data_IF_784908279217
#
_entry.id   IF_784908279217
#
_cell.length_a   1.000
_cell.length_b   1.000
_cell.length_c   1.000
_cell.angle_alpha   90.00
_cell.angle_beta   90.00
_cell.angle_gamma   90.00
#
_symmetry.space_group_name_H-M   'P 1'
#
loop_
_entity.id
_entity.type
_entity.pdbx_description
1 polymer ?
#
# COMPACT_ATOMS: atom_id res chain seq x y z
N UNK A 1 -4.01 -2.40 -22.40
CA UNK A 1 -3.45 -3.06 -21.29
C UNK A 1 -3.98 -2.43 -20.02
N UNK A 2 -4.54 -2.13 -19.37
CA UNK A 2 -5.34 -2.08 -18.28
C UNK A 2 -4.01 -1.29 -16.77
N UNK A 3 -4.03 0.08 -17.11
CA UNK A 3 -3.09 0.70 -16.61
C UNK A 3 -3.40 0.46 -15.06
N UNK A 4 -2.47 -0.78 -13.93
CA UNK A 4 -3.26 -0.60 -12.63
C UNK A 4 -2.45 0.49 -11.47
N UNK A 5 -3.08 1.45 -11.45
CA UNK A 5 -2.82 2.19 -10.20
C UNK A 5 -3.08 1.81 -8.53
N UNK A 6 -2.25 2.65 -7.76
CA UNK A 6 -2.07 2.29 -6.41
C UNK A 6 -2.43 3.94 -5.85
N UNK A 7 -2.82 3.81 -4.87
CA UNK A 7 -2.97 4.76 -4.03
C UNK A 7 -2.78 4.51 -2.15
N UNK A 8 -2.41 5.47 -1.58
CA UNK A 8 -2.15 5.23 -0.41
C UNK A 8 -3.04 6.19 0.52
N UNK A 9 -3.40 6.06 1.44
CA UNK A 9 -4.04 6.55 2.41
C UNK A 9 -3.67 6.11 3.59
N UNK A 10 -2.55 7.57 4.02
CA UNK A 10 -1.82 7.75 4.91
C UNK A 10 -1.93 8.90 5.17
N UNK A 11 -0.89 9.55 6.29
CA UNK A 11 -0.44 11.26 6.52
C UNK A 11 -0.80 11.47 8.16
N UNK A 12 -1.08 11.06 8.96
CA UNK A 12 -0.97 11.00 10.55
C UNK A 12 0.09 10.55 11.30
N UNK A 13 1.53 11.55 10.58
CA UNK A 13 1.33 12.67 10.03
C UNK A 13 2.15 12.36 8.23
N UNK A 14 2.00 12.85 7.74
CA UNK A 14 2.88 13.22 6.04
C UNK A 14 4.07 12.64 6.02
N UNK A 15 4.58 13.12 6.95
CA UNK A 15 6.04 12.40 7.43
C UNK A 15 6.37 11.07 7.19
N UNK A 16 5.52 10.23 7.92
CA UNK A 16 4.85 8.95 8.18
C UNK A 16 5.14 8.39 6.54
N UNK A 17 4.39 8.66 5.60
CA UNK A 17 3.84 8.71 4.28
C UNK A 17 5.26 8.45 3.21
N UNK A 18 6.53 9.31 3.63
CA UNK A 18 7.69 9.57 2.55
C UNK A 18 8.06 8.40 2.39
N UNK A 19 8.32 7.60 3.15
CA UNK A 19 8.99 6.36 3.18
C UNK A 19 8.32 5.35 2.29
N UNK A 20 6.82 4.92 2.55
CA UNK A 20 5.84 4.32 1.23
C UNK A 20 6.39 4.54 -0.40
N UNK A 21 5.88 6.28 -0.41
CA UNK A 21 6.20 6.54 -1.32
C UNK A 21 7.34 6.55 -1.84
N UNK A 22 8.61 6.47 -1.44
CA UNK A 22 10.03 6.14 -2.03
C UNK A 22 10.27 4.49 -2.20
N UNK A 23 9.95 3.79 -1.67
CA UNK A 23 9.90 2.10 -1.25
C UNK A 23 9.41 1.72 -3.01
N UNK A 24 7.85 2.36 -2.78
CA UNK A 24 7.19 1.48 -3.71
C UNK A 24 7.50 2.37 -5.03
N UNK A 25 8.13 3.36 -5.38
CA UNK A 25 8.92 4.02 -6.43
C UNK A 25 10.08 3.34 -6.85
N UNK A 26 10.87 3.28 -5.71
CA UNK A 26 12.28 2.56 -6.14
C UNK A 26 12.15 1.07 -6.07
N UNK A 27 10.78 0.54 -6.05
CA UNK A 27 10.70 -1.13 -6.20
C UNK A 27 10.12 -1.41 -8.14
N UNK A 28 9.43 -0.46 -8.15
CA UNK A 28 8.81 0.34 -9.34
C UNK A 28 9.70 -0.09 -10.55
N UNK A 29 10.81 1.11 -9.92
CA UNK A 29 11.85 1.11 -11.14
C UNK A 29 12.91 0.26 -10.89
N UNK A 30 13.20 -0.11 -10.07
CA UNK A 30 13.78 -2.21 -10.35
C UNK A 30 12.99 -3.01 -11.07
N UNK A 31 12.02 -2.86 -11.03
CA UNK A 31 11.44 -3.73 -12.17
C UNK A 31 11.25 -3.35 -13.40
N UNK A 32 11.10 -2.03 -13.78
CA UNK A 32 10.62 -2.03 -14.70
C UNK A 32 11.94 -1.03 -15.84
N UNK A 33 12.82 -0.22 -14.82
CA UNK A 33 14.30 0.48 -15.24
C UNK A 33 13.67 1.79 -15.79
N UNK A 34 14.37 2.56 -16.45
CA UNK A 34 14.58 3.75 -16.64
C UNK A 34 14.10 4.84 -15.71
N UNK A 35 12.92 5.42 -16.04
CA UNK A 35 12.21 6.77 -15.19
C UNK A 35 10.04 6.38 -14.68
N UNK A 36 10.27 5.03 -14.56
CA UNK A 36 9.41 4.57 -14.42
C UNK A 36 8.87 4.88 -12.78
N UNK A 37 7.84 5.12 -12.57
CA UNK A 37 7.67 5.75 -11.04
C UNK A 37 6.03 4.99 -11.07
N UNK A 38 5.24 4.60 -9.88
CA UNK A 38 4.12 4.15 -9.52
C UNK A 38 3.47 5.47 -10.05
N UNK A 39 2.10 4.82 -10.55
CA UNK A 39 1.30 5.96 -10.98
C UNK A 39 0.59 6.03 -10.04
N UNK A 40 0.45 6.93 -9.11
CA UNK A 40 -0.84 7.70 -8.05
C UNK A 40 -2.00 8.31 -8.90
N UNK A 41 -2.74 8.49 -8.20
CA UNK A 41 -4.29 7.92 -8.95
C UNK A 41 -4.50 9.74 -9.64
N UNK A 42 -4.94 9.44 -10.92
CA UNK A 42 -6.09 10.23 -10.99
C UNK A 42 -7.26 9.86 -11.94
N UNK A 43 -8.46 9.96 -11.37
CA UNK A 43 -9.64 9.25 -11.68
C UNK A 43 -10.00 7.91 -11.42
N UNK A 44 -9.31 7.13 -11.56
CA UNK A 44 -9.49 5.66 -11.43
C UNK A 44 -7.92 4.86 -10.69
N UNK A 45 -8.53 4.64 -9.31
CA UNK A 45 -7.63 3.88 -8.12
C UNK A 45 -7.78 2.06 -8.67
N UNK A 46 -7.48 1.38 -8.49
CA UNK A 46 -7.61 0.21 -8.72
C UNK A 46 -7.01 -0.67 -7.35
N UNK A 47 -6.19 -0.26 -6.82
CA UNK A 47 -5.47 -0.24 -5.21
C UNK A 47 -5.62 0.67 -4.13
N UNK A 48 -5.73 0.49 -2.66
CA UNK A 48 -5.50 1.42 -1.34
C UNK A 48 -4.45 0.79 -0.69
N UNK A 49 -3.40 1.15 -0.20
CA UNK A 49 -2.84 1.09 0.70
C UNK A 49 -3.30 1.64 1.82
N UNK A 50 -3.86 1.30 3.14
CA UNK A 50 -4.17 1.53 4.34
C UNK A 50 -2.50 1.73 5.56
N UNK A 51 -2.22 2.96 5.26
CA UNK A 51 -0.83 3.35 5.64
C UNK A 51 -0.57 3.46 7.38
N UNK A 52 -2.09 4.00 7.76
CA UNK A 52 -1.82 4.31 9.08
C UNK A 52 -2.37 3.25 9.83
N UNK A 53 -2.11 3.30 11.28
CA UNK A 53 -3.01 2.31 12.39
C UNK A 53 -4.45 2.45 12.47
N UNK A 54 -4.82 3.45 12.41
CA UNK A 54 -6.25 3.81 12.91
C UNK A 54 -7.01 3.15 12.22
N UNK A 55 -7.08 4.16 10.92
CA UNK A 55 -7.82 3.82 9.24
C UNK A 55 -8.50 2.74 9.13
N UNK A 56 -8.18 1.55 9.44
CA UNK A 56 -8.33 -0.09 8.75
C UNK A 56 -9.59 -0.01 10.31
N UNK A 57 -9.67 0.76 11.25
CA UNK A 57 -10.94 0.45 12.59
C UNK A 57 -12.05 1.34 11.83
N UNK A 58 -11.91 2.22 11.34
CA UNK A 58 -12.60 2.88 10.06
C UNK A 58 -13.10 2.82 8.97
N UNK A 59 -12.75 2.21 7.83
CA UNK A 59 -12.95 1.84 7.22
C UNK A 59 -12.41 0.13 6.62
N UNK A 60 -13.26 -0.47 6.04
CA UNK A 60 -13.31 -1.85 5.86
C UNK A 60 -13.46 -2.23 4.34
N UNK A 61 -13.17 -3.74 4.00
CA UNK A 61 -13.34 -4.01 2.55
C UNK A 61 -15.19 -3.64 1.69
N UNK A 62 -15.74 -3.40 2.54
CA UNK A 62 -16.86 -3.53 2.24
C UNK A 62 -17.28 -2.15 2.33
N UNK A 63 -16.39 -1.02 2.49
CA UNK A 63 -16.47 0.66 2.55
C UNK A 63 -16.02 0.86 1.04
N UNK A 64 -15.05 0.19 0.42
CA UNK A 64 -14.29 0.16 -0.72
C UNK A 64 -14.80 -0.98 -1.78
N UNK A 65 -14.88 -0.29 -3.44
CA UNK A 65 -15.05 -0.93 -4.10
C UNK A 65 -13.45 -1.26 -4.84
N UNK A 66 -12.29 -1.00 -4.40
CA UNK A 66 -10.82 -1.63 -4.59
C UNK A 66 -10.59 -2.19 -3.48
N UNK A 67 -9.69 -3.09 -3.27
CA UNK A 67 -8.82 -3.79 -2.76
C UNK A 67 -8.21 -2.96 -1.80
N UNK A 68 -8.61 -2.79 -0.43
CA UNK A 68 -7.36 -2.41 0.18
C UNK A 68 -6.26 -3.53 0.92
N UNK A 69 -5.53 -2.67 1.06
CA UNK A 69 -4.59 -3.35 1.87
C UNK A 69 -3.91 -2.31 3.32
N UNK A 70 -4.41 -2.95 4.20
CA UNK A 70 -4.06 -3.15 5.36
C UNK A 70 -2.77 -3.50 6.04
N UNK A 71 -2.35 -2.65 6.26
CA UNK A 71 -0.43 -2.78 6.44
C UNK A 71 -0.11 -3.05 7.71
N UNK A 72 -0.93 -2.87 8.65
CA UNK A 72 -0.94 -3.33 10.54
C UNK A 72 -1.62 -5.07 10.24
N UNK A 73 -2.64 -5.02 9.21
CA UNK A 73 -2.93 -7.10 9.19
C UNK A 73 -1.81 -7.73 8.61
N UNK A 74 -1.16 -7.36 7.75
CA UNK A 74 0.06 -7.39 6.47
C UNK A 74 1.15 -8.11 7.53
N UNK A 75 1.74 -6.50 8.24
CA UNK A 75 2.91 -6.78 8.80
C UNK A 75 2.80 -7.79 10.56
N UNK A 76 1.58 -7.80 10.69
CA UNK A 76 1.07 -8.87 12.05
C UNK A 76 1.15 -9.99 11.76
N UNK A 77 0.36 -10.24 10.64
CA UNK A 77 0.41 -11.91 9.78
C UNK A 77 1.82 -12.67 9.87
N UNK A 78 2.47 -11.25 8.84
CA UNK A 78 4.37 -11.76 8.48
C UNK A 78 4.62 -12.12 9.86
N UNK A 79 4.52 -11.13 11.18
CA UNK A 79 5.58 -11.38 12.09
C UNK A 79 4.63 -12.54 12.54
N UNK A 80 3.62 -13.22 13.16
CA UNK A 80 3.33 -14.14 13.52
C UNK A 80 4.14 -15.93 12.65
N UNK A 81 3.83 -15.40 11.60
CA UNK A 81 4.02 -16.57 10.44
C UNK A 81 6.17 -16.81 10.56
N UNK A 82 6.57 -15.53 10.91
CA UNK A 82 8.02 -15.59 11.05
C UNK A 82 8.26 -16.38 12.64
N UNK A 83 7.59 -15.84 13.79
CA UNK A 83 7.78 -16.77 14.85
C UNK A 83 7.34 -18.22 14.78
N UNK A 84 6.14 -18.45 13.78
CA UNK A 84 6.03 -19.88 13.82
C UNK A 84 6.85 -21.15 13.10
N UNK A 85 7.83 -19.94 12.18
CA UNK A 85 8.32 -21.04 11.49
C UNK A 85 7.91 -21.09 10.03
N UNK A 86 7.09 -20.06 9.90
CA UNK A 86 5.85 -20.12 8.19
C UNK A 86 6.25 -19.49 7.52
N UNK A 87 7.84 -19.91 6.65
CA UNK A 87 7.89 -19.19 6.04
C UNK A 87 6.97 -19.58 3.88
#
# INVERSE_FOLDING_TARGET
MVKKTLDLIGGMSWESSIPYYRIINEYVKSQLGGLHSANKGKEVVNRIILGCTEIPLLISAQDAEVPLFDTSRLHAIAAAKFALNQS
#
